data_IF_117906006266
#
_entry.id   IF_117906006266
#
_cell.length_a   1.000
_cell.length_b   1.000
_cell.length_c   1.000
_cell.angle_alpha   90.00
_cell.angle_beta   90.00
_cell.angle_gamma   90.00
#
_symmetry.space_group_name_H-M   'P 1'
#
loop_
_entity.id
_entity.type
_entity.pdbx_description
1 polymer ?
#
# COMPACT_ATOMS: atom_id res chain seq x y z
N UNK A 1 14.50 10.72 -22.64
CA UNK A 1 15.09 10.77 -21.26
C UNK A 1 14.21 9.60 -20.85
N UNK A 2 14.34 8.90 -19.71
CA UNK A 2 13.91 7.98 -18.88
C UNK A 2 13.57 9.35 -17.70
N UNK A 3 12.98 9.17 -17.27
CA UNK A 3 12.62 10.06 -16.15
C UNK A 3 12.81 9.17 -14.72
N UNK A 4 13.43 9.86 -14.09
CA UNK A 4 13.99 9.27 -12.33
C UNK A 4 13.11 10.08 -11.31
N UNK A 5 12.36 9.00 -10.65
CA UNK A 5 11.91 9.41 -9.34
C UNK A 5 12.45 9.10 -8.01
N UNK A 6 13.25 9.96 -7.16
CA UNK A 6 14.14 9.16 -5.76
C UNK A 6 12.85 8.92 -4.48
N UNK A 7 13.04 7.78 -4.34
CA UNK A 7 12.63 7.70 -2.45
C UNK A 7 12.43 9.11 -1.89
N UNK A 8 11.67 8.80 -0.81
CA UNK A 8 11.22 9.94 0.26
C UNK A 8 10.75 9.08 1.47
N UNK A 9 11.12 9.45 2.60
CA UNK A 9 10.40 8.86 3.50
C UNK A 9 9.26 9.08 3.19
N UNK A 10 8.18 7.84 3.86
CA UNK A 10 7.20 7.44 3.45
C UNK A 10 5.88 8.32 4.01
N UNK A 11 4.76 8.89 3.48
CA UNK A 11 3.61 9.69 3.84
C UNK A 11 3.56 9.89 5.28
N UNK A 12 3.57 8.15 5.84
CA UNK A 12 3.27 7.94 7.26
C UNK A 12 4.15 8.58 7.94
N UNK A 13 5.52 8.71 7.87
CA UNK A 13 6.49 9.03 8.49
C UNK A 13 6.46 10.03 8.30
N UNK A 14 6.36 11.02 7.18
CA UNK A 14 7.12 12.44 7.04
C UNK A 14 5.28 13.18 8.47
N UNK A 15 4.58 12.67 8.47
CA UNK A 15 3.54 12.60 9.39
C UNK A 15 3.39 12.69 10.49
N UNK A 16 5.00 11.61 10.83
CA UNK A 16 4.86 12.06 12.28
C UNK A 16 4.96 10.59 12.80
N UNK A 17 4.69 9.74 12.21
CA UNK A 17 3.84 8.21 12.77
C UNK A 17 4.85 6.88 12.36
N UNK A 18 6.02 7.45 13.09
CA UNK A 18 7.26 6.35 13.49
C UNK A 18 6.74 5.09 13.86
N UNK A 19 5.77 4.59 14.77
CA UNK A 19 4.99 3.45 15.11
C UNK A 19 4.78 2.74 14.13
N UNK A 20 3.76 3.43 12.85
CA UNK A 20 3.08 2.72 12.22
C UNK A 20 4.14 2.56 10.64
N UNK A 21 4.93 3.66 10.37
CA UNK A 21 5.79 2.99 9.20
C UNK A 21 6.81 3.87 8.87
N UNK A 22 8.29 2.41 8.77
CA UNK A 22 9.33 3.96 9.26
C UNK A 22 10.22 3.41 7.41
N UNK A 23 9.88 3.16 6.49
CA UNK A 23 9.75 2.87 5.11
C UNK A 23 10.22 4.26 4.57
N UNK A 24 10.86 3.81 2.78
CA UNK A 24 10.77 4.97 2.26
C UNK A 24 9.78 4.53 0.67
N UNK A 25 9.10 5.49 0.58
CA UNK A 25 8.56 5.89 -1.11
C UNK A 25 8.72 6.15 -2.15
N UNK A 26 8.43 5.91 -3.56
CA UNK A 26 8.13 6.47 -4.47
C UNK A 26 6.90 6.61 -5.18
N UNK A 27 6.37 7.02 -5.80
CA UNK A 27 5.17 7.03 -6.57
C UNK A 27 5.49 7.41 -8.19
N UNK A 28 5.22 6.65 -9.03
CA UNK A 28 4.98 6.76 -9.88
C UNK A 28 3.93 6.43 -11.16
N UNK A 29 3.78 7.81 -11.98
CA UNK A 29 2.59 8.00 -12.65
C UNK A 29 2.39 7.30 -14.27
N UNK A 30 1.62 6.78 -14.42
CA UNK A 30 1.23 5.82 -15.48
C UNK A 30 1.58 6.92 -17.00
N UNK A 31 1.39 8.05 -17.28
CA UNK A 31 1.13 8.82 -17.65
C UNK A 31 2.90 9.34 -18.20
N UNK A 32 3.58 9.27 -17.19
CA UNK A 32 5.07 9.62 -17.26
C UNK A 32 6.04 8.11 -17.81
N UNK A 33 5.47 7.39 -17.11
CA UNK A 33 6.00 5.61 -17.52
C UNK A 33 5.59 4.81 -18.42
N UNK A 34 6.01 4.92 -19.68
CA UNK A 34 5.45 3.53 -20.90
C UNK A 34 5.19 2.39 -20.22
N UNK A 35 6.25 1.99 -19.19
CA UNK A 35 5.95 0.84 -18.95
C UNK A 35 4.84 0.39 -18.14
N UNK A 36 4.16 0.74 -17.60
CA UNK A 36 3.28 1.26 -16.64
C UNK A 36 2.71 0.85 -17.26
N UNK A 37 1.67 1.25 -18.57
CA UNK A 37 0.80 1.24 -19.05
C UNK A 37 0.47 -0.40 -19.28
N UNK A 38 1.56 -1.29 -19.59
CA UNK A 38 1.84 -2.77 -19.39
C UNK A 38 1.12 -3.27 -18.61
N UNK A 39 1.51 -2.51 -16.98
CA UNK A 39 1.37 -3.32 -15.47
C UNK A 39 -0.42 -3.05 -15.83
N UNK A 40 -0.56 -1.69 -16.22
CA UNK A 40 -2.11 -1.36 -16.20
C UNK A 40 -3.22 -2.25 -16.19
N UNK A 41 -2.69 -2.69 -17.27
CA UNK A 41 -3.26 -3.33 -18.48
C UNK A 41 -3.72 -4.40 -17.96
N UNK A 42 -2.72 -5.59 -17.39
CA UNK A 42 -2.25 -6.54 -16.46
C UNK A 42 -3.20 -6.55 -15.55
N UNK A 43 -3.22 -5.57 -14.40
CA UNK A 43 -4.12 -5.36 -13.92
C UNK A 43 -5.59 -5.23 -14.04
N UNK A 44 -5.84 -4.45 -14.83
CA UNK A 44 -7.11 -4.21 -15.31
C UNK A 44 -7.88 -5.76 -15.86
N UNK A 45 -6.96 -6.48 -16.69
CA UNK A 45 -7.33 -7.75 -17.11
C UNK A 45 -7.39 -8.94 -15.63
N UNK A 46 -7.09 -8.85 -14.65
CA UNK A 46 -6.97 -10.03 -13.29
C UNK A 46 -7.83 -9.08 -12.24
N UNK A 47 -8.04 -7.32 -12.24
CA UNK A 47 -9.03 -7.20 -11.51
C UNK A 47 -9.97 -7.28 -11.85
N UNK A 48 -10.50 -6.90 -12.81
CA UNK A 48 -11.76 -6.31 -14.17
C UNK A 48 -11.87 -5.10 -13.51
N UNK A 49 -11.21 -3.92 -12.82
CA UNK A 49 -11.41 -2.88 -12.51
C UNK A 49 -10.59 -1.99 -13.65
N UNK A 50 -11.54 -1.37 -14.22
CA UNK A 50 -10.93 0.01 -15.12
C UNK A 50 -9.64 0.41 -14.82
N UNK A 51 -8.78 0.84 -15.40
CA UNK A 51 -7.48 1.78 -15.09
C UNK A 51 -7.40 2.64 -15.12
N UNK A 52 -8.51 3.54 -15.51
CA UNK A 52 -8.80 5.34 -14.61
C UNK A 52 -9.48 4.70 -13.07
N UNK A 53 -9.47 4.01 -12.39
CA UNK A 53 -9.66 3.73 -11.07
C UNK A 53 -8.32 3.22 -10.41
N UNK A 54 -7.18 3.20 -11.25
CA UNK A 54 -6.12 2.77 -10.45
C UNK A 54 -5.43 4.42 -9.61
N UNK A 55 -4.93 4.26 -8.47
CA UNK A 55 -3.87 5.40 -7.97
C UNK A 55 -2.65 4.78 -8.64
N UNK A 56 -1.83 6.05 -8.97
CA UNK A 56 -0.10 5.55 -9.22
C UNK A 56 0.32 4.76 -8.83
N UNK A 57 1.25 3.81 -9.14
CA UNK A 57 2.41 2.73 -8.52
C UNK A 57 2.71 3.68 -7.68
N UNK A 58 2.43 2.89 -6.19
CA UNK A 58 3.91 2.79 -5.14
C UNK A 58 4.90 1.77 -5.04
N UNK A 59 5.88 2.29 -5.10
CA UNK A 59 7.31 1.28 -4.88
C UNK A 59 7.77 1.91 -3.74
N UNK A 60 7.51 1.09 -2.70
CA UNK A 60 8.04 1.09 -1.46
C UNK A 60 9.55 0.41 -1.03
N UNK A 61 9.90 0.42 -0.27
CA UNK A 61 11.51 0.15 0.26
C UNK A 61 11.47 0.28 1.84
N UNK A 62 12.38 -0.61 2.04
CA UNK A 62 11.92 -1.39 3.38
C UNK A 62 13.92 -1.79 3.58
N UNK A 63 14.32 -0.80 4.71
CA UNK A 63 15.74 -1.61 4.91
C UNK A 63 15.11 -2.76 6.08
N UNK A 64 16.86 -2.90 6.45
CA UNK A 64 16.53 -3.84 7.82
C UNK A 64 15.88 -3.60 9.14
N UNK A 65 15.20 -3.84 9.54
CA UNK A 65 15.04 -3.39 10.66
C UNK A 65 13.69 -2.53 10.86
N UNK A 66 12.83 -2.01 9.11
CA UNK A 66 11.64 -1.25 8.67
C UNK A 66 10.85 -2.26 8.72
N UNK A 67 9.82 -1.51 9.20
CA UNK A 67 7.94 -1.91 9.07
C UNK A 67 7.23 -1.37 8.69
N UNK A 68 6.25 -1.97 8.69
CA UNK A 68 4.78 -1.35 8.24
C UNK A 68 3.61 -2.22 9.34
N UNK A 69 3.60 -1.63 10.48
CA UNK A 69 2.35 -1.87 11.20
C UNK A 69 1.03 -2.54 10.63
N UNK A 70 0.36 -3.05 11.66
CA UNK A 70 -1.16 -3.75 10.87
C UNK A 70 -2.12 -2.75 10.30
N UNK A 71 -2.72 -2.53 9.24
CA UNK A 71 -3.69 -1.24 8.96
C UNK A 71 -4.36 -1.73 7.78
N UNK A 72 -5.70 -1.03 7.94
CA UNK A 72 -6.43 -1.03 6.46
C UNK A 72 -5.33 -0.29 4.97
N UNK A 73 -5.72 -0.89 4.23
CA UNK A 73 -5.38 0.50 3.04
C UNK A 73 -6.68 1.22 3.02
N UNK A 74 -7.67 0.59 2.78
CA UNK A 74 -9.04 1.95 2.87
C UNK A 74 -9.38 2.23 4.22
N UNK A 75 -9.97 3.94 3.51
CA UNK A 75 -10.23 4.63 4.71
C UNK A 75 -11.33 4.52 5.40
N UNK A 76 -11.26 4.76 6.55
CA UNK A 76 -12.40 4.56 7.42
C UNK A 76 -13.54 5.89 7.29
N UNK A 77 -14.47 5.50 7.00
CA UNK A 77 -15.19 6.65 6.65
C UNK A 77 -16.05 7.13 7.59
N UNK A 78 -15.89 6.50 9.23
CA UNK A 78 -16.81 6.95 10.44
C UNK A 78 -15.31 8.06 11.05
N UNK A 79 -13.82 7.33 10.61
CA UNK A 79 -13.19 8.17 11.25
C UNK A 79 -12.51 9.41 10.54
N UNK A 80 -13.29 9.65 8.66
CA UNK A 80 -12.84 10.01 7.96
C UNK A 80 -13.85 11.48 7.39
N UNK A 81 -14.84 11.32 8.25
CA UNK A 81 -15.60 11.98 8.12
C UNK A 81 -15.95 13.39 7.05
N UNK A 82 -14.79 14.04 6.97
CA UNK A 82 -14.58 15.76 6.46
C UNK A 82 -13.65 15.33 5.06
N UNK A 83 -13.86 14.04 5.10
CA UNK A 83 -12.86 13.98 3.53
C UNK A 83 -13.38 13.84 2.47
N UNK A 84 -14.15 14.68 1.54
CA UNK A 84 -15.09 14.62 0.64
C UNK A 84 -14.62 13.22 -0.65
N UNK A 85 -13.69 13.23 -1.04
CA UNK A 85 -13.01 12.74 -1.71
C UNK A 85 -13.33 10.86 -1.71
N UNK A 86 -13.22 10.56 -0.18
CA UNK A 86 -14.34 9.33 -0.32
C UNK A 86 -15.63 8.68 -0.35
N UNK A 87 -16.60 10.71 -0.14
CA UNK A 87 -17.41 9.99 -0.40
C UNK A 87 -18.61 8.84 0.10
N UNK A 88 -18.48 9.03 1.69
CA UNK A 88 -18.87 8.21 2.59
C UNK A 88 -18.78 6.82 2.37
N UNK A 89 -17.44 6.44 1.91
CA UNK A 89 -16.50 5.60 1.30
C UNK A 89 -17.35 4.91 -0.19
N UNK A 90 -18.49 5.86 -1.11
CA UNK A 90 -18.59 4.91 -2.32
C UNK A 90 -16.82 5.63 -3.26
N UNK A 91 -16.16 6.34 -2.92
CA UNK A 91 -15.44 6.54 -3.90
C UNK A 91 -13.65 6.14 -2.57
N UNK A 92 -13.65 4.58 -2.81
CA UNK A 92 -12.30 4.21 -1.49
C UNK A 92 -11.56 3.16 -2.35
N UNK A 93 -10.57 2.83 -1.72
CA UNK A 93 -9.73 1.51 -2.14
C UNK A 93 -10.53 0.42 -1.73
N UNK A 94 -11.36 0.01 -3.23
CA UNK A 94 -11.71 -1.62 -3.52
C UNK A 94 -10.56 -2.66 -3.14
N UNK A 95 -9.52 -2.87 -3.53
CA UNK A 95 -8.31 -3.49 -3.82
C UNK A 95 -7.16 -3.03 -4.01
N UNK A 96 -6.82 -3.77 -3.39
CA UNK A 96 -4.94 -3.81 -3.58
C UNK A 96 -4.07 -4.93 -4.25
N UNK A 97 -3.40 -4.69 -5.12
CA UNK A 97 -2.34 -5.64 -5.70
C UNK A 97 -0.87 -5.18 -5.54
N UNK A 98 -0.60 -6.18 -4.17
CA UNK A 98 0.99 -5.76 -4.15
C UNK A 98 2.14 -6.90 -5.09
N UNK A 99 2.79 -6.23 -5.33
CA UNK A 99 3.95 -6.94 -5.94
C UNK A 99 5.67 -6.62 -5.35
N UNK A 100 6.24 -8.32 -5.14
CA UNK A 100 7.40 -8.22 -4.35
C UNK A 100 8.52 -8.17 -5.59
N UNK A 101 9.17 -7.19 -5.39
CA UNK A 101 9.90 -7.15 -7.02
C UNK A 101 11.37 -7.40 -6.55
N UNK A 102 11.76 -7.81 -5.33
CA UNK A 102 13.05 -8.65 -4.99
C UNK A 102 13.10 -9.89 -4.24
N UNK A 103 13.78 -11.01 -3.93
CA UNK A 103 13.69 -11.94 -2.98
C UNK A 103 14.39 -11.02 -1.48
N UNK A 104 14.06 -11.47 -0.63
CA UNK A 104 14.06 -10.74 0.81
C UNK A 104 14.65 -12.37 1.78
N UNK A 105 16.16 -11.77 2.53
CA UNK A 105 16.31 -12.93 3.06
C UNK A 105 15.84 -13.45 3.80
N UNK A 106 15.45 -12.58 4.71
CA UNK A 106 14.69 -13.51 6.04
C UNK A 106 13.28 -12.25 6.77
N UNK A 107 12.46 -12.18 7.04
CA UNK A 107 11.46 -11.56 7.67
C UNK A 107 10.84 -11.31 6.54
N UNK A 108 10.53 -9.70 6.89
CA UNK A 108 9.28 -8.89 5.93
C UNK A 108 8.43 -9.59 4.73
N UNK A 109 7.26 -10.42 5.52
CA UNK A 109 6.21 -11.32 5.12
C UNK A 109 5.56 -10.29 4.95
N UNK A 110 4.00 -10.54 4.50
CA UNK A 110 2.64 -9.32 4.31
C UNK A 110 1.77 -10.59 5.46
N UNK A 111 1.83 -10.08 6.25
CA UNK A 111 0.97 -10.98 7.59
C UNK A 111 -0.36 -9.97 7.33
N UNK A 112 -1.38 -11.07 7.50
CA UNK A 112 -2.72 -10.73 7.41
C UNK A 112 -3.14 -11.21 9.11
N UNK A 113 -3.09 -10.90 9.82
CA UNK A 113 -3.30 -11.19 11.39
C UNK A 113 -5.49 -11.28 11.52
N UNK A 114 -5.61 -10.28 10.65
CA UNK A 114 -7.15 -11.35 10.94
C UNK A 114 -7.92 -12.05 9.92
N UNK A 115 -7.07 -13.13 9.36
CA UNK A 115 -7.30 -14.22 8.35
C UNK A 115 -8.52 -15.17 8.96
N UNK A 116 -8.99 -15.62 8.60
CA UNK A 116 -10.08 -16.83 8.26
C UNK A 116 -10.91 -15.87 9.78
N UNK A 117 -11.30 -14.77 9.79
CA UNK A 117 -12.09 -14.24 10.81
C UNK A 117 -11.97 -14.05 12.50
N UNK A 118 -10.35 -14.05 12.49
CA UNK A 118 -9.70 -13.68 13.77
C UNK A 118 -9.61 -12.09 14.37
N UNK A 119 -9.79 -12.02 15.55
CA UNK A 119 -10.51 -11.34 16.32
C UNK A 119 -9.17 -10.26 15.65
N UNK A 120 -9.34 -8.49 15.49
CA UNK A 120 -8.38 -7.40 15.80
C UNK A 120 -7.19 -7.88 16.79
N UNK A 121 -5.71 -7.59 16.09
CA UNK A 121 -4.71 -7.75 17.22
C UNK A 121 -4.64 -6.67 18.34
N UNK A 122 -4.78 -6.87 19.34
CA UNK A 122 -4.20 -6.04 20.51
C UNK A 122 -3.05 -5.48 20.34
N UNK A 123 -2.05 -5.72 19.85
CA UNK A 123 -0.63 -5.51 19.33
C UNK A 123 -0.41 -5.32 18.16
N UNK A 124 -0.37 -3.99 17.20
CA UNK A 124 -0.40 -3.40 15.87
C UNK A 124 1.07 -4.14 15.36
N UNK A 125 2.14 -4.01 15.88
CA UNK A 125 3.29 -4.88 15.77
C UNK A 125 3.34 -6.39 15.58
N UNK A 126 2.50 -6.95 16.42
CA UNK A 126 2.67 -8.63 16.12
C UNK A 126 2.84 -9.30 14.80
N UNK A 127 3.76 -10.07 14.82
CA UNK A 127 3.72 -11.10 13.49
C UNK A 127 3.27 -12.66 13.81
N UNK A 128 2.57 -12.48 15.12
CA UNK A 128 2.57 -14.18 15.66
C UNK A 128 1.44 -15.20 15.20
N UNK A 129 -0.06 -14.08 14.47
CA UNK A 129 -0.85 -15.04 14.41
C UNK A 129 -1.36 -14.31 13.11
N UNK A 130 -1.99 -15.20 12.02
CA UNK A 130 -1.61 -15.27 11.00
C UNK A 130 -1.90 -15.67 9.87
N UNK A 131 -2.44 -15.22 8.51
CA UNK A 131 -2.19 -15.73 7.30
C UNK A 131 -0.84 -15.03 6.62
#
# INVERSE_FOLDING_TARGET
QASTKLMSPSAVLRRGSTNYRTSTDARLESWEFEFLREIDRRVEDVARVPRGQHEDLQVARFEADQFYAFHADAYDPAVHTSWDFIEHGHTNRLLTMLWYLMDVKEGGHTLFPRASGLPEPEDIHSCDTGL
#
